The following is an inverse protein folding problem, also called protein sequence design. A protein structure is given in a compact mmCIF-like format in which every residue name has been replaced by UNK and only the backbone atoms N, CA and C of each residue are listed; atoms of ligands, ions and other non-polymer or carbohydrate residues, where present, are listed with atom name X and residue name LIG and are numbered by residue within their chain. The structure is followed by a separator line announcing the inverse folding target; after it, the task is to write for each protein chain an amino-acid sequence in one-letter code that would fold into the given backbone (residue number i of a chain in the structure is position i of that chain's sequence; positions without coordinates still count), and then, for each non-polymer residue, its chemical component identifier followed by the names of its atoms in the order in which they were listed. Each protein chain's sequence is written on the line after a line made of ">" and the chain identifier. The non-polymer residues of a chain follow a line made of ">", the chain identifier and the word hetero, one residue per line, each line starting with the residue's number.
data_IF_414507433133
#
_entry.id   IF_414507433133
#
_cell.length_a   1.000
_cell.length_b   1.000
_cell.length_c   1.000
_cell.angle_alpha   90.00
_cell.angle_beta   90.00
_cell.angle_gamma   90.00
#
_symmetry.space_group_name_H-M   'P 1'
#
loop_
_entity.id
_entity.type
_entity.pdbx_description
1 polymer ?
#
# COMPACT_ATOMS: atom_id res chain seq x y z
N UNK A 1 5.30 -5.45 -12.67
CA UNK A 1 4.74 -3.62 -13.89
C UNK A 1 4.27 -2.82 -12.93
N UNK A 2 4.74 -1.41 -13.26
CA UNK A 2 4.35 -0.48 -12.42
C UNK A 2 2.98 -0.01 -13.33
N UNK A 3 2.23 0.60 -13.59
CA UNK A 3 1.94 1.59 -14.37
C UNK A 3 2.45 2.87 -14.19
N UNK A 4 2.58 3.56 -15.32
CA UNK A 4 2.05 4.91 -15.48
C UNK A 4 1.58 5.81 -14.92
N UNK A 5 0.42 5.26 -14.97
CA UNK A 5 -0.92 6.27 -14.61
C UNK A 5 -1.04 5.74 -12.83
N UNK A 6 -0.45 4.80 -12.21
CA UNK A 6 -0.35 4.66 -10.70
C UNK A 6 0.35 6.06 -9.94
N UNK A 7 0.03 6.49 -8.73
CA UNK A 7 1.03 6.89 -8.05
C UNK A 7 1.78 6.59 -6.98
N UNK A 8 2.64 6.45 -6.94
CA UNK A 8 3.81 5.90 -5.89
C UNK A 8 4.46 7.03 -5.50
N UNK A 9 4.71 7.31 -4.13
CA UNK A 9 5.11 8.17 -3.59
C UNK A 9 7.19 7.73 -3.73
N UNK A 10 8.12 8.49 -3.94
CA UNK A 10 8.87 8.54 -3.96
C UNK A 10 9.73 7.51 -3.00
N UNK A 11 9.75 7.61 -1.81
CA UNK A 11 10.02 7.10 -0.76
C UNK A 11 9.52 5.45 -0.41
N UNK A 12 8.41 5.08 -0.86
CA UNK A 12 7.73 4.29 -0.88
C UNK A 12 8.39 2.80 -0.83
N UNK A 13 8.58 2.03 -0.38
CA UNK A 13 9.89 0.74 -0.51
C UNK A 13 9.06 -0.34 -1.63
N UNK A 14 9.52 -0.14 -2.33
CA UNK A 14 8.33 -1.15 -3.17
C UNK A 14 9.63 -2.63 -3.78
N UNK A 15 8.97 -3.80 -3.51
CA UNK A 15 10.03 -4.94 -3.55
C UNK A 15 10.06 -5.42 -5.10
N UNK A 16 10.88 -6.10 -5.44
CA UNK A 16 10.90 -7.22 -6.89
C UNK A 16 9.83 -7.70 -7.56
N UNK A 17 9.47 -7.34 -8.54
CA UNK A 17 8.60 -8.00 -9.88
C UNK A 17 7.30 -7.39 -9.01
N UNK A 18 7.02 -6.80 -8.19
CA UNK A 18 5.73 -5.98 -7.51
C UNK A 18 4.86 -5.39 -8.91
N UNK A 19 3.65 -5.75 -8.67
CA UNK A 19 2.72 -5.13 -10.06
C UNK A 19 1.52 -4.06 -9.28
N UNK A 20 1.52 -2.75 -10.04
CA UNK A 20 1.01 -2.24 -9.05
C UNK A 20 0.03 -1.60 -10.46
N UNK A 21 -1.28 -1.68 -10.68
CA UNK A 21 -2.07 -1.34 -12.02
C UNK A 21 -2.85 -0.08 -12.14
N UNK A 22 -3.48 0.77 -12.98
CA UNK A 22 -3.65 2.04 -13.30
C UNK A 22 -4.39 2.46 -11.93
N UNK A 23 -3.89 4.08 -11.10
CA UNK A 23 -4.92 4.55 -10.34
C UNK A 23 -4.75 4.29 -9.02
N UNK A 24 -3.94 3.09 -8.64
CA UNK A 24 -3.40 2.97 -7.38
C UNK A 24 -2.86 3.97 -6.80
N UNK A 25 -3.10 4.45 -5.41
CA UNK A 25 -2.27 4.95 -4.53
C UNK A 25 -1.36 4.94 -3.70
N UNK A 26 -0.24 5.18 -3.50
CA UNK A 26 0.99 4.30 -2.70
C UNK A 26 1.25 5.44 -1.83
N UNK A 27 1.21 5.44 -0.94
CA UNK A 27 2.05 6.90 0.35
C UNK A 27 3.47 6.80 0.30
N UNK A 28 3.80 7.42 1.38
CA UNK A 28 4.94 7.50 1.39
C UNK A 28 5.76 6.45 2.07
N UNK A 29 5.19 6.28 3.42
CA UNK A 29 5.64 5.40 4.50
C UNK A 29 4.85 4.17 4.08
N UNK A 30 5.29 3.56 3.23
CA UNK A 30 4.68 1.65 2.55
C UNK A 30 5.73 1.51 2.48
N UNK A 31 5.78 -0.40 2.86
CA UNK A 31 6.49 -1.12 2.30
C UNK A 31 5.75 -1.98 1.38
N UNK A 32 5.95 -2.63 0.85
CA UNK A 32 4.95 -3.71 0.11
C UNK A 32 6.41 -4.77 -0.73
N UNK A 33 6.34 -6.10 0.07
CA UNK A 33 7.08 -7.23 -0.18
C UNK A 33 7.31 -7.85 -1.65
N UNK A 34 7.91 -8.79 -2.07
CA UNK A 34 7.94 -9.18 -3.44
C UNK A 34 7.07 -9.65 -4.26
N UNK A 35 7.11 -9.47 -5.37
CA UNK A 35 5.91 -10.40 -6.15
C UNK A 35 4.37 -9.77 -5.86
N UNK A 36 4.41 -9.24 -5.00
CA UNK A 36 2.44 -8.42 -4.77
C UNK A 36 2.19 -7.55 -5.57
N UNK A 37 0.65 -8.39 -6.05
CA UNK A 37 0.40 -7.46 -6.83
C UNK A 37 -0.81 -6.32 -6.15
N UNK A 38 -1.02 -5.07 -6.73
CA UNK A 38 -1.68 -3.93 -6.16
C UNK A 38 -2.69 -3.62 -7.49
N UNK A 39 -4.03 -4.18 -7.10
CA UNK A 39 -5.34 -4.18 -7.94
C UNK A 39 -5.32 -2.45 -8.30
N UNK A 40 -5.78 -2.21 -9.39
CA UNK A 40 -6.40 -0.55 -9.70
C UNK A 40 -7.34 0.14 -8.62
N UNK A 41 -7.03 1.21 -8.89
CA UNK A 41 -7.83 2.58 -7.95
C UNK A 41 -7.60 2.07 -6.45
N UNK A 42 -6.74 1.19 -5.95
CA UNK A 42 -6.27 0.93 -4.32
C UNK A 42 -5.61 1.88 -3.96
N UNK A 43 -6.01 2.38 -2.92
CA UNK A 43 -5.16 3.07 -1.89
C UNK A 43 -4.91 2.70 -0.91
N UNK A 44 -2.88 2.68 -0.50
CA UNK A 44 -2.43 2.20 0.19
C UNK A 44 -1.66 3.53 0.81
N UNK A 45 -2.17 3.46 2.37
CA UNK A 45 -1.84 4.60 2.91
C UNK A 45 -0.64 4.48 3.98
N UNK A 46 0.11 5.36 4.74
CA UNK A 46 1.30 5.81 5.43
C UNK A 46 1.12 4.52 6.48
N UNK A 47 1.93 4.32 6.91
CA UNK A 47 1.99 2.88 8.10
C UNK A 47 2.14 1.60 7.55
N UNK A 48 1.33 1.05 5.62
CA UNK A 48 1.11 -0.01 5.22
C UNK A 48 2.52 -1.29 5.42
N UNK A 49 2.95 -1.99 6.02
CA UNK A 49 3.81 -3.29 6.01
C UNK A 49 3.08 -4.46 5.30
N UNK A 50 3.08 -4.49 3.74
CA UNK A 50 2.38 -5.69 2.98
C UNK A 50 3.32 -6.76 2.48
N UNK A 51 3.52 -7.67 3.00
CA UNK A 51 4.38 -9.00 2.72
C UNK A 51 4.58 -9.39 1.13
N UNK A 52 4.90 -10.43 0.95
CA UNK A 52 5.17 -10.56 -0.23
C UNK A 52 4.09 -11.77 -1.06
N UNK A 53 4.18 -11.49 -2.22
CA UNK A 53 2.81 -12.43 -3.08
C UNK A 53 1.54 -11.98 -2.35
N UNK A 54 0.90 -11.01 -2.03
CA UNK A 54 -0.04 -10.88 -2.14
C UNK A 54 -0.85 -10.26 -2.71
N UNK A 55 -2.00 -10.11 -3.10
CA UNK A 55 -2.98 -9.83 -3.63
C UNK A 55 -3.97 -8.73 -3.22
N UNK A 56 -4.06 -7.61 -3.13
CA UNK A 56 -4.56 -6.37 -3.17
C UNK A 56 -6.19 -6.15 -4.10
N UNK A 57 -6.60 -6.34 -3.84
CA UNK A 57 -7.85 -6.35 -5.03
C UNK A 57 -8.42 -4.65 -4.97
N UNK A 58 -9.11 -4.38 -6.46
CA UNK A 58 -9.90 -3.11 -6.42
C UNK A 58 -10.25 -2.03 -5.08
N UNK A 59 -10.08 -0.98 -5.86
CA UNK A 59 -10.86 -0.13 -4.86
C UNK A 59 -10.63 -0.57 -2.67
N UNK A 60 -9.41 -1.70 -2.77
CA UNK A 60 -8.97 -1.74 -1.04
C UNK A 60 -8.58 -0.29 -0.84
N UNK A 61 -8.54 -0.01 0.48
CA UNK A 61 -7.99 0.77 1.68
C UNK A 61 -7.23 0.19 2.65
N UNK A 62 -5.58 0.04 2.49
CA UNK A 62 -4.83 -0.66 3.18
C UNK A 62 -4.08 0.37 4.43
N UNK A 63 -4.05 0.44 5.42
CA UNK A 63 -3.83 1.29 7.00
C UNK A 63 -4.10 2.42 6.41
N UNK A 64 -5.59 2.91 6.52
CA UNK A 64 -6.07 4.08 6.89
C UNK A 64 -6.16 4.38 8.62
N UNK A 65 -6.32 5.81 8.75
CA UNK A 65 -5.92 5.75 10.08
C UNK A 65 -7.17 5.22 11.04
N UNK A 66 -6.88 4.49 12.19
CA UNK A 66 -7.95 4.41 13.33
C UNK A 66 -9.23 4.89 13.28
N UNK A 67 -10.19 4.57 13.36
CA UNK A 67 -11.42 5.75 13.22
C UNK A 67 -11.83 5.44 14.84
N UNK A 68 -10.92 4.97 15.65
CA UNK A 68 -11.38 5.41 17.30
C UNK A 68 -11.08 6.87 17.19
N UNK A 69 -11.99 7.81 18.35
CA UNK A 69 -11.89 9.05 18.59
C UNK A 69 -11.03 9.74 19.64
N UNK A 70 -10.26 8.44 19.85
CA UNK A 70 -9.15 8.45 21.11
C UNK A 70 -7.78 8.61 19.91
N UNK A 71 -7.35 8.55 18.72
CA UNK A 71 -6.94 8.56 17.67
C UNK A 71 -6.53 10.14 17.58
N UNK A 72 -4.71 10.42 18.13
CA UNK A 72 -4.69 12.27 17.83
C UNK A 72 -3.72 11.92 16.82
N UNK A 73 -3.41 10.57 16.28
CA UNK A 73 -2.25 11.26 14.50
C UNK A 73 -0.55 10.32 15.29
N UNK A 74 -0.82 9.70 16.37
CA UNK A 74 0.56 9.14 16.81
C UNK A 74 0.63 8.36 15.55
N UNK A 75 1.76 7.61 15.58
CA UNK A 75 2.14 6.72 14.31
C UNK A 75 2.33 5.60 14.46
N UNK A 76 1.53 4.65 14.21
CA UNK A 76 0.89 3.25 13.57
C UNK A 76 1.11 2.74 12.51
N UNK A 77 0.88 1.12 12.25
CA UNK A 77 0.87 0.64 11.14
C UNK A 77 0.20 -0.11 11.32
N UNK A 78 0.29 -0.83 9.54
CA UNK A 78 -1.08 -2.18 9.75
C UNK A 78 0.15 -3.16 8.93
N UNK A 79 -0.38 -4.20 9.21
CA UNK A 79 0.71 -5.29 8.21
C UNK A 79 -0.14 -6.54 8.07
N UNK A 80 0.14 -7.31 6.73
CA UNK A 80 -0.60 -8.05 6.11
C UNK A 80 1.14 -9.25 5.65
N UNK A 81 1.09 -10.37 5.91
CA UNK A 81 1.69 -11.08 5.95
C UNK A 81 2.13 -11.52 4.12
N UNK A 82 2.58 -12.79 4.26
CA UNK A 82 2.70 -13.17 2.97
C UNK A 82 1.55 -14.51 2.22
#
# INVERSE_FOLDING_TARGET
>A
MISNLAFIHPDAKIGKDVTVDPFAYIAGNVVIGDGTWVGPNSTIMDGARIGKKCRIFPSAVVSGIPQDLKFRGEETTAEIGD
#
